data_IF_247772483463
#
_entry.id   IF_247772483463
#
_cell.length_a   1.000
_cell.length_b   1.000
_cell.length_c   1.000
_cell.angle_alpha   90.00
_cell.angle_beta   90.00
_cell.angle_gamma   90.00
#
_symmetry.space_group_name_H-M   'P 1'
#
loop_
_entity.id
_entity.type
_entity.pdbx_description
1 polymer ?
#
# COMPACT_ATOMS: atom_id res chain seq x y z
N UNK A 1 13.09 2.56 34.57
CA UNK A 1 14.24 2.20 34.05
C UNK A 1 15.13 3.24 33.40
N UNK A 2 16.53 3.09 33.26
CA UNK A 2 17.57 4.41 32.70
C UNK A 2 17.22 5.23 31.79
N UNK A 3 17.12 3.98 30.84
CA UNK A 3 16.99 4.74 29.28
C UNK A 3 15.49 4.92 28.77
N UNK A 4 14.43 5.56 29.80
CA UNK A 4 13.27 6.14 29.46
C UNK A 4 12.74 7.51 28.80
N UNK A 5 13.72 8.15 29.48
CA UNK A 5 13.41 10.15 29.30
C UNK A 5 14.13 9.71 27.83
N UNK A 6 15.26 8.98 27.60
CA UNK A 6 16.06 9.33 26.54
C UNK A 6 15.76 8.65 24.85
N UNK A 7 15.11 7.39 25.21
CA UNK A 7 13.91 6.43 24.33
C UNK A 7 12.50 7.58 24.19
N UNK A 8 12.04 8.16 25.53
CA UNK A 8 11.08 8.98 25.00
C UNK A 8 11.18 10.08 24.25
N UNK A 9 12.45 10.70 24.23
CA UNK A 9 12.93 11.81 23.86
C UNK A 9 13.36 11.82 22.47
N UNK A 10 13.86 10.71 22.14
CA UNK A 10 14.38 10.09 20.78
C UNK A 10 12.68 9.62 19.62
N UNK A 11 12.03 9.43 20.56
CA UNK A 11 10.69 8.83 19.63
C UNK A 11 9.76 10.30 19.39
N UNK A 12 9.65 10.78 20.67
CA UNK A 12 9.57 12.44 20.04
C UNK A 12 9.79 13.21 19.02
N UNK A 13 10.78 13.22 18.96
CA UNK A 13 12.07 13.78 17.87
C UNK A 13 11.83 13.14 16.16
N UNK A 14 11.79 11.45 16.06
CA UNK A 14 11.34 10.62 15.55
C UNK A 14 9.60 11.30 14.47
N UNK A 15 8.76 11.31 15.81
CA UNK A 15 7.28 11.92 15.38
C UNK A 15 7.55 13.55 14.60
N UNK A 16 8.22 14.52 15.08
CA UNK A 16 8.50 15.60 14.40
C UNK A 16 9.67 15.98 13.18
N UNK A 17 10.12 14.80 13.06
CA UNK A 17 11.22 14.87 12.14
C UNK A 17 9.78 14.25 10.75
N UNK A 18 8.99 13.22 11.72
CA UNK A 18 7.68 12.93 10.06
C UNK A 18 7.33 14.10 9.85
N UNK A 19 6.77 14.88 10.39
CA UNK A 19 5.82 15.76 10.24
C UNK A 19 6.44 17.45 9.87
N UNK A 20 7.83 17.23 10.12
CA UNK A 20 8.52 18.41 9.87
C UNK A 20 9.61 18.05 8.76
N UNK A 21 10.18 17.52 8.51
CA UNK A 21 11.30 17.06 7.19
C UNK A 21 12.52 17.44 8.40
N UNK A 22 13.35 16.73 7.82
CA UNK A 22 15.16 16.25 8.39
C UNK A 22 15.65 17.79 8.36
N UNK A 23 15.24 18.48 9.27
CA UNK A 23 16.36 19.52 9.38
C UNK A 23 17.35 18.70 10.54
N UNK A 24 18.63 19.25 10.66
CA UNK A 24 19.53 18.37 11.21
C UNK A 24 19.35 18.32 12.79
N UNK A 25 18.46 17.52 13.20
CA UNK A 25 18.61 17.34 14.78
C UNK A 25 18.86 15.80 15.23
N UNK A 26 18.99 15.33 14.38
CA UNK A 26 19.51 13.85 14.75
C UNK A 26 21.13 13.17 14.61
N UNK A 27 21.97 14.43 14.52
CA UNK A 27 22.92 14.05 13.81
C UNK A 27 24.07 14.80 15.13
N UNK A 28 23.49 15.64 16.30
CA UNK A 28 23.89 15.82 17.39
C UNK A 28 24.75 14.56 18.58
N UNK A 29 25.79 13.87 18.18
CA UNK A 29 26.73 12.93 18.97
C UNK A 29 25.90 12.84 20.42
N UNK A 30 25.65 11.96 20.53
CA UNK A 30 25.79 11.31 21.73
C UNK A 30 27.15 10.62 21.98
N UNK A 31 28.39 11.53 22.14
CA UNK A 31 29.58 11.44 22.14
C UNK A 31 29.90 12.23 23.43
N UNK A 32 29.88 11.83 24.63
CA UNK A 32 31.46 12.45 25.59
C UNK A 32 30.83 13.67 26.10
N UNK A 33 30.63 14.00 27.28
CA UNK A 33 30.90 15.08 27.94
C UNK A 33 30.02 16.18 29.01
N UNK A 34 29.91 16.11 29.95
CA UNK A 34 29.76 17.12 30.54
C UNK A 34 29.99 18.38 30.19
N UNK A 35 29.69 19.25 29.48
CA UNK A 35 29.64 21.40 30.07
C UNK A 35 29.06 22.29 29.02
N UNK A 36 28.76 22.57 29.30
CA UNK A 36 28.22 24.83 28.76
C UNK A 36 27.37 24.92 27.91
N UNK A 37 26.33 25.15 28.66
CA UNK A 37 25.31 26.30 27.90
C UNK A 37 25.87 27.49 27.82
N UNK A 38 25.90 27.87 27.00
CA UNK A 38 26.01 29.39 26.35
C UNK A 38 26.34 29.93 25.33
N UNK A 39 26.01 30.91 24.29
CA UNK A 39 26.16 31.70 23.31
C UNK A 39 26.01 31.34 21.80
N UNK A 40 24.94 31.29 21.05
CA UNK A 40 24.80 32.06 19.88
C UNK A 40 23.84 33.70 20.06
N UNK A 41 24.63 34.55 20.00
CA UNK A 41 24.08 35.61 19.68
C UNK A 41 23.03 35.72 18.45
N UNK A 42 22.10 36.70 18.04
CA UNK A 42 22.14 37.53 17.10
C UNK A 42 22.37 37.36 15.96
N UNK A 43 21.98 36.84 14.23
CA UNK A 43 22.18 37.80 13.45
C UNK A 43 20.73 37.92 12.70
N UNK A 44 20.05 38.87 12.65
CA UNK A 44 18.97 38.99 11.56
C UNK A 44 19.53 39.22 9.96
N UNK A 45 19.22 38.70 9.50
CA UNK A 45 18.41 39.02 7.67
C UNK A 45 18.35 37.82 7.27
N UNK A 46 17.00 37.30 6.42
CA UNK A 46 16.32 38.35 5.65
C UNK A 46 14.97 37.17 5.57
N UNK A 47 14.10 38.32 6.41
CA UNK A 47 12.56 37.28 5.92
C UNK A 47 12.15 37.76 4.66
N UNK A 48 11.28 37.21 3.73
CA UNK A 48 10.24 37.65 2.95
C UNK A 48 9.58 37.14 3.36
N UNK A 49 8.34 36.98 4.64
CA UNK A 49 7.25 36.62 5.10
C UNK A 49 6.38 36.75 3.59
N UNK A 50 5.13 35.82 3.13
CA UNK A 50 4.25 35.67 2.56
C UNK A 50 3.41 34.50 3.53
N UNK A 51 2.89 34.79 3.77
CA UNK A 51 0.91 34.31 4.70
C UNK A 51 0.54 35.39 4.08
N UNK A 52 -0.70 34.88 3.14
CA UNK A 52 -1.96 34.92 3.13
C UNK A 52 -2.55 33.77 2.48
N UNK A 53 -3.74 33.45 3.30
CA UNK A 53 -4.88 32.15 3.25
C UNK A 53 -5.28 32.50 1.83
N UNK A 54 -5.44 31.51 1.41
CA UNK A 54 -6.53 30.87 -0.21
C UNK A 54 -6.08 29.52 0.33
N UNK A 55 -7.43 28.98 0.17
CA UNK A 55 -7.90 27.56 0.14
C UNK A 55 -7.07 27.29 -1.56
N UNK A 56 -6.33 26.59 -2.01
CA UNK A 56 -5.93 26.68 -3.61
C UNK A 56 -7.25 25.33 -3.79
N UNK A 57 -7.76 25.27 -4.51
CA UNK A 57 -8.34 23.71 -5.73
C UNK A 57 -6.87 23.62 -5.78
N UNK A 58 -7.44 22.19 -4.70
CA UNK A 58 -6.37 21.53 -4.71
C UNK A 58 -5.91 20.98 -6.10
N UNK A 59 -4.99 20.76 -6.87
CA UNK A 59 -4.68 20.08 -7.77
C UNK A 59 -4.00 18.79 -7.39
N UNK A 60 -5.02 17.35 -7.85
CA UNK A 60 -4.30 15.98 -7.84
C UNK A 60 -3.52 15.86 -7.61
N UNK A 61 -2.21 16.26 -8.58
CA UNK A 61 -0.88 16.23 -8.64
C UNK A 61 -0.24 16.75 -7.77
N UNK A 62 -0.69 18.10 -7.27
CA UNK A 62 0.13 18.93 -5.89
C UNK A 62 0.12 17.78 -4.67
N UNK A 63 -1.42 17.46 -4.11
CA UNK A 63 -1.45 16.32 -3.39
C UNK A 63 -0.58 15.06 -3.75
N UNK A 64 -0.80 14.18 -4.59
CA UNK A 64 0.33 12.50 -5.00
C UNK A 64 1.55 13.07 -4.61
N UNK A 65 1.91 14.02 -5.02
CA UNK A 65 3.27 14.60 -4.72
C UNK A 65 4.04 15.08 -3.54
N UNK A 66 3.09 15.76 -2.41
CA UNK A 66 3.33 16.16 -1.34
C UNK A 66 3.35 14.50 -0.23
N UNK A 67 2.32 13.58 -0.99
CA UNK A 67 2.04 12.50 -0.18
C UNK A 67 3.09 10.99 -0.26
N UNK A 68 3.67 11.20 -1.56
CA UNK A 68 4.95 10.30 -2.22
C UNK A 68 6.28 11.43 -0.95
N UNK A 69 6.25 12.61 -1.37
CA UNK A 69 7.48 12.78 -0.35
C UNK A 69 7.13 12.59 1.08
N UNK A 70 5.81 12.41 1.74
CA UNK A 70 5.99 12.50 3.21
C UNK A 70 6.34 10.68 3.39
N UNK A 71 6.11 10.14 2.58
CA UNK A 71 5.59 8.55 2.76
C UNK A 71 7.33 7.84 2.44
N UNK A 72 7.79 9.02 1.33
CA UNK A 72 9.96 8.29 1.42
C UNK A 72 10.26 8.93 3.00
N UNK A 73 9.73 10.24 3.46
CA UNK A 73 10.49 10.29 4.85
C UNK A 73 9.84 10.35 5.94
N UNK A 74 8.85 9.20 5.70
CA UNK A 74 8.54 8.12 6.83
C UNK A 74 9.48 6.77 7.26
N UNK A 75 9.46 6.33 5.44
CA UNK A 75 11.07 5.58 5.45
C UNK A 75 11.98 5.76 5.96
N UNK A 76 12.56 6.72 5.62
CA UNK A 76 13.94 6.76 5.90
C UNK A 76 13.83 7.25 7.00
N UNK A 77 12.94 7.80 8.14
CA UNK A 77 12.88 7.90 9.62
C UNK A 77 12.55 6.62 10.18
N UNK A 78 12.00 5.55 9.82
CA UNK A 78 11.25 4.17 10.65
C UNK A 78 13.02 3.84 10.22
N UNK A 79 13.18 3.76 9.16
CA UNK A 79 14.62 3.09 8.80
C UNK A 79 15.97 2.95 9.83
N UNK A 80 16.34 4.61 9.93
CA UNK A 80 17.08 5.21 11.01
C UNK A 80 16.45 4.96 12.28
N UNK A 81 15.49 4.70 12.74
CA UNK A 81 15.30 4.39 14.33
C UNK A 81 15.59 2.98 14.32
N UNK A 82 15.48 2.14 13.40
CA UNK A 82 15.18 0.93 13.79
C UNK A 82 16.66 0.91 13.59
N UNK A 83 17.68 0.75 12.94
CA UNK A 83 18.87 1.31 12.85
C UNK A 83 19.65 1.81 14.12
N UNK A 84 18.78 2.54 14.80
CA UNK A 84 19.89 3.39 15.83
C UNK A 84 19.52 2.66 17.10
N UNK A 85 18.43 1.65 17.42
CA UNK A 85 17.71 1.29 18.52
C UNK A 85 18.91 -0.57 18.18
N UNK A 86 18.40 -0.96 16.94
CA UNK A 86 19.83 -2.46 16.93
C UNK A 86 20.97 -1.72 17.40
N UNK A 87 21.65 -0.53 16.64
CA UNK A 87 23.04 -0.30 17.45
C UNK A 87 23.11 -0.15 19.03
N UNK A 88 22.59 0.23 19.42
CA UNK A 88 22.42 0.91 21.09
C UNK A 88 21.85 -0.23 21.14
N UNK A 89 21.38 -1.31 21.29
CA UNK A 89 20.57 -2.39 21.98
C UNK A 89 22.18 -3.54 22.01
N UNK A 90 22.54 -3.13 20.88
CA UNK A 90 23.84 -4.39 20.76
C UNK A 90 24.75 -3.85 21.34
N UNK A 91 25.44 -2.53 21.65
CA UNK A 91 26.31 -1.73 22.30
C UNK A 91 26.36 -2.09 24.02
N UNK A 92 25.16 -2.10 24.28
CA UNK A 92 24.33 -2.39 25.90
C UNK A 92 24.33 -3.83 25.80
N UNK A 93 24.08 -5.09 25.14
CA UNK A 93 24.36 -6.02 25.06
C UNK A 93 25.33 -6.05 25.46
N UNK A 94 26.90 -5.93 24.35
CA UNK A 94 28.25 -6.29 24.38
C UNK A 94 28.82 -5.40 25.81
N UNK A 95 28.62 -4.63 26.46
CA UNK A 95 28.87 -3.81 27.53
C UNK A 95 28.25 -5.13 28.93
N UNK A 96 27.15 -5.07 28.81
CA UNK A 96 26.30 -6.64 29.60
C UNK A 96 27.12 -7.57 30.04
N UNK A 97 27.73 -8.20 28.70
CA UNK A 97 28.38 -9.47 28.81
C UNK A 97 29.68 -8.85 29.48
N UNK A 98 30.33 -7.99 29.06
CA UNK A 98 31.68 -7.50 29.63
C UNK A 98 31.68 -7.30 31.01
N UNK A 99 30.74 -6.55 31.37
CA UNK A 99 30.77 -6.19 32.55
C UNK A 99 30.01 -7.27 33.80
N UNK A 100 29.43 -7.73 33.41
CA UNK A 100 29.13 -8.82 33.97
C UNK A 100 29.20 -10.36 33.98
N UNK A 101 30.70 -10.32 33.53
CA UNK A 101 31.08 -11.86 32.89
C UNK A 101 30.60 -12.65 32.31
N UNK A 102 29.20 -12.11 31.80
CA UNK A 102 27.82 -13.61 31.49
C UNK A 102 28.73 -14.03 30.69
N UNK A 103 30.26 -14.71 30.11
CA UNK A 103 30.88 -15.61 29.66
C UNK A 103 32.20 -16.25 29.99
N UNK A 104 32.50 -15.50 31.48
CA UNK A 104 33.21 -16.00 32.61
C UNK A 104 33.24 -16.50 33.74
N UNK A 105 32.81 -18.14 33.63
CA UNK A 105 33.19 -19.10 34.95
C UNK A 105 32.84 -20.44 33.96
N UNK A 106 34.02 -20.90 32.90
CA UNK A 106 34.28 -21.79 33.18
C UNK A 106 35.51 -21.72 32.80
N UNK A 107 36.64 -21.83 33.33
CA UNK A 107 38.41 -21.79 32.39
C UNK A 107 39.10 -22.08 33.59
N UNK A 108 38.96 -22.40 34.75
CA UNK A 108 40.06 -23.02 36.52
C UNK A 108 39.30 -24.06 37.01
N UNK A 109 39.96 -25.33 36.46
CA UNK A 109 40.71 -26.17 37.38
C UNK A 109 39.58 -27.51 37.97
N UNK A 110 39.67 -28.73 37.73
CA UNK A 110 38.56 -29.42 37.91
C UNK A 110 38.70 -30.78 37.82
N UNK A 111 39.37 -32.05 37.63
CA UNK A 111 38.50 -33.20 37.09
C UNK A 111 37.57 -33.49 37.21
N UNK A 112 36.53 -34.70 37.07
CA UNK A 112 35.08 -35.49 37.40
C UNK A 112 34.08 -35.01 36.94
N UNK A 113 33.36 -35.52 35.85
CA UNK A 113 32.36 -35.63 34.58
C UNK A 113 30.81 -34.97 34.99
N UNK A 114 29.84 -35.52 35.11
CA UNK A 114 29.80 -35.05 33.77
C UNK A 114 28.10 -34.22 33.35
N UNK A 115 27.60 -33.59 32.31
CA UNK A 115 26.10 -33.43 32.76
C UNK A 115 26.64 -31.26 33.01
N UNK A 116 25.48 -31.08 31.23
CA UNK A 116 24.94 -29.28 31.95
C UNK A 116 25.32 -28.01 31.25
N UNK A 117 26.11 -28.55 30.19
CA UNK A 117 26.55 -27.51 29.32
C UNK A 117 25.53 -26.58 28.63
N UNK A 118 24.33 -27.33 28.53
CA UNK A 118 22.73 -26.43 28.08
C UNK A 118 22.71 -25.84 29.38
N UNK A 119 22.35 -25.92 30.68
CA UNK A 119 22.03 -24.91 31.70
C UNK A 119 22.71 -23.67 31.52
N UNK A 120 23.84 -23.50 31.88
CA UNK A 120 24.31 -22.48 32.04
C UNK A 120 24.48 -21.44 30.59
N UNK A 121 25.18 -21.78 29.32
CA UNK A 121 24.31 -20.76 28.44
C UNK A 121 23.16 -20.16 28.14
N UNK A 122 21.78 -21.18 28.38
CA UNK A 122 20.67 -21.13 28.43
C UNK A 122 20.23 -19.70 30.27
N UNK A 123 21.19 -19.56 31.03
CA UNK A 123 20.73 -19.29 32.33
C UNK A 123 21.20 -17.79 32.19
N UNK A 124 22.66 -17.87 31.65
CA UNK A 124 23.44 -16.39 30.71
C UNK A 124 22.64 -15.86 29.78
N UNK A 125 22.23 -16.66 29.24
CA UNK A 125 21.37 -15.76 27.91
C UNK A 125 20.22 -15.29 28.50
N UNK A 126 19.23 -16.06 29.76
CA UNK A 126 18.24 -15.65 29.81
C UNK A 126 18.26 -14.61 30.77
N UNK A 127 18.97 -14.66 31.95
CA UNK A 127 19.55 -13.46 32.59
C UNK A 127 19.39 -11.82 31.64
N UNK A 128 20.38 -12.22 30.77
CA UNK A 128 21.04 -11.07 29.87
C UNK A 128 19.79 -10.32 29.05
N UNK A 129 19.02 -11.45 28.96
CA UNK A 129 17.35 -11.18 28.06
C UNK A 129 16.57 -10.73 28.99
N UNK A 130 16.66 -10.48 30.48
CA UNK A 130 15.83 -9.83 30.58
C UNK A 130 16.06 -8.63 31.59
N UNK A 131 17.58 -8.94 31.94
CA UNK A 131 18.04 -7.23 31.90
C UNK A 131 17.87 -6.16 30.91
N UNK A 132 18.07 -6.30 29.50
CA UNK A 132 17.71 -5.94 28.21
C UNK A 132 16.38 -5.65 28.32
N UNK A 133 15.34 -6.41 28.70
CA UNK A 133 13.67 -6.25 28.38
C UNK A 133 13.09 -5.01 29.71
N UNK A 134 14.01 -5.36 30.86
CA UNK A 134 13.95 -4.18 32.19
C UNK A 134 14.32 -2.78 31.66
N UNK A 135 15.94 -2.68 30.80
CA UNK A 135 16.46 -1.48 30.77
C UNK A 135 16.19 -0.96 29.59
N UNK A 136 15.10 -1.62 28.35
CA UNK A 136 14.64 -1.14 27.34
C UNK A 136 13.24 -1.67 27.43
N UNK A 137 12.59 -1.38 28.75
CA UNK A 137 11.12 -1.83 28.77
C UNK A 137 9.80 -0.85 27.72
N UNK A 138 10.23 0.40 27.68
CA UNK A 138 9.04 1.29 26.96
C UNK A 138 9.52 1.22 25.28
N UNK A 139 10.60 0.21 25.06
CA UNK A 139 11.39 0.52 23.57
C UNK A 139 9.81 0.04 22.24
N UNK A 140 9.33 -1.21 23.05
CA UNK A 140 7.79 -1.88 22.43
C UNK A 140 6.89 -1.05 22.64
N UNK A 141 6.25 -0.06 23.28
CA UNK A 141 5.28 0.43 23.38
C UNK A 141 5.87 2.07 22.22
N UNK A 142 7.03 2.50 22.26
CA UNK A 142 6.76 3.34 21.44
C UNK A 142 6.84 3.04 19.93
N UNK A 143 7.94 2.39 19.85
CA UNK A 143 7.87 1.72 18.40
C UNK A 143 6.20 1.38 18.09
N UNK A 144 5.14 1.08 18.60
CA UNK A 144 3.88 0.75 18.13
C UNK A 144 3.35 2.10 18.02
N UNK A 145 3.31 3.09 19.12
CA UNK A 145 2.95 4.29 19.10
C UNK A 145 3.63 5.39 17.87
N UNK A 146 4.88 4.79 17.44
CA UNK A 146 5.45 5.71 16.26
C UNK A 146 4.44 5.08 15.19
N UNK A 147 4.51 3.66 14.93
CA UNK A 147 3.75 3.00 13.69
C UNK A 147 2.39 3.45 13.59
N UNK A 148 1.83 4.00 14.95
CA UNK A 148 0.46 4.32 14.81
C UNK A 148 0.69 5.70 14.27
N UNK A 149 0.88 6.57 15.02
CA UNK A 149 1.17 7.90 14.21
C UNK A 149 1.66 8.33 13.15
N UNK A 150 2.29 7.59 12.20
CA UNK A 150 2.51 7.02 10.99
C UNK A 150 1.52 6.67 9.88
N UNK A 151 0.75 5.99 10.45
CA UNK A 151 -0.30 5.17 9.87
C UNK A 151 -1.70 5.94 9.72
N UNK A 152 -1.84 6.77 10.65
CA UNK A 152 -2.87 7.70 10.85
C UNK A 152 -2.88 8.70 10.01
N UNK A 153 -1.96 9.28 9.84
CA UNK A 153 -1.43 10.39 8.52
C UNK A 153 -1.46 10.15 7.07
N UNK A 154 -1.38 8.95 6.50
CA UNK A 154 -1.62 7.95 5.52
C UNK A 154 -1.53 6.84 5.88
N UNK A 155 -3.07 5.83 5.34
CA UNK A 155 -2.69 4.22 5.70
C UNK A 155 -1.65 3.48 4.88
N UNK A 156 -1.73 4.31 3.64
CA UNK A 156 -0.64 3.94 2.54
C UNK A 156 0.67 3.05 3.18
N UNK A 157 1.20 3.91 3.87
CA UNK A 157 2.94 3.89 4.88
C UNK A 157 2.79 2.82 5.68
N UNK A 158 1.61 2.10 5.55
CA UNK A 158 1.63 0.50 6.79
C UNK A 158 2.90 -0.55 5.60
N UNK A 159 2.80 -0.67 4.09
CA UNK A 159 3.81 -1.06 3.14
C UNK A 159 4.88 -0.89 3.86
N UNK A 160 5.12 -0.02 3.77
CA UNK A 160 6.86 0.65 3.69
C UNK A 160 7.36 0.15 5.14
N UNK A 161 6.10 0.30 6.00
CA UNK A 161 7.38 0.25 7.62
C UNK A 161 7.26 -1.24 7.73
N UNK A 162 6.20 -2.29 6.98
CA UNK A 162 5.98 -3.72 6.99
C UNK A 162 7.12 -4.26 6.44
N UNK A 163 7.68 -3.68 4.88
CA UNK A 163 9.01 -4.37 4.68
C UNK A 163 9.82 -3.98 5.13
N UNK A 164 10.57 -2.65 5.17
CA UNK A 164 11.47 -2.41 6.36
C UNK A 164 11.40 -3.12 8.23
N UNK A 165 10.50 -3.23 8.62
CA UNK A 165 10.56 -4.20 9.68
C UNK A 165 10.97 -5.62 9.41
N UNK A 166 10.28 -6.04 8.31
CA UNK A 166 11.07 -7.16 7.96
C UNK A 166 12.49 -7.08 7.38
N UNK A 167 12.90 -6.74 6.97
CA UNK A 167 14.22 -6.14 7.09
C UNK A 167 15.49 -6.24 7.75
N UNK A 168 14.70 -5.49 8.81
CA UNK A 168 15.40 -5.36 10.07
C UNK A 168 15.37 -6.39 10.91
N UNK A 169 14.39 -7.01 10.65
CA UNK A 169 13.78 -8.60 11.70
C UNK A 169 15.33 -9.58 10.99
N UNK A 170 15.50 -9.60 9.66
CA UNK A 170 16.02 -10.59 9.33
C UNK A 170 17.78 -10.49 9.15
N UNK A 171 18.06 -8.94 9.49
CA UNK A 171 19.54 -9.00 10.40
C UNK A 171 19.54 -8.95 10.98
N UNK A 172 18.45 -8.94 12.43
CA UNK A 172 18.67 -9.04 13.67
C UNK A 172 18.66 -10.67 14.19
N UNK A 173 18.46 -11.56 13.61
CA UNK A 173 17.89 -12.72 13.17
C UNK A 173 19.45 -14.03 14.10
N UNK A 174 20.00 -13.53 13.78
CA UNK A 174 21.36 -14.51 14.62
C UNK A 174 22.18 -13.20 15.26
N UNK A 175 21.70 -12.22 15.58
CA UNK A 175 22.39 -11.37 16.75
C UNK A 175 21.98 -11.22 18.04
N UNK A 176 20.80 -10.91 18.15
CA UNK A 176 20.21 -10.12 19.53
C UNK A 176 18.57 -11.17 19.59
N UNK A 177 18.60 -12.30 21.04
CA UNK A 177 17.12 -12.91 20.83
C UNK A 177 16.48 -11.76 21.77
N UNK A 178 16.83 -10.71 22.37
CA UNK A 178 15.44 -9.42 22.77
C UNK A 178 15.48 -8.69 21.76
N UNK A 179 16.35 -8.60 20.61
CA UNK A 179 15.87 -7.51 19.36
C UNK A 179 15.12 -8.40 18.58
N UNK A 180 15.18 -9.36 18.05
CA UNK A 180 14.26 -10.57 17.34
C UNK A 180 13.41 -10.64 17.35
N UNK A 181 13.25 -10.57 18.88
CA UNK A 181 11.60 -10.84 19.79
C UNK A 181 10.70 -9.75 19.85
N UNK A 182 11.40 -8.31 19.70
CA UNK A 182 10.82 -6.85 19.41
C UNK A 182 10.77 -6.59 18.23
N UNK A 183 11.60 -7.20 17.27
CA UNK A 183 11.11 -6.66 15.97
C UNK A 183 10.40 -7.53 15.59
N UNK A 184 10.35 -8.95 15.21
CA UNK A 184 9.53 -9.95 14.92
C UNK A 184 7.85 -9.88 15.32
N UNK A 185 7.42 -9.46 16.27
CA UNK A 185 6.74 -9.27 17.62
C UNK A 185 6.23 -8.09 17.00
N UNK A 186 7.01 -6.94 16.50
CA UNK A 186 6.03 -6.15 15.90
C UNK A 186 5.64 -5.77 14.48
N UNK A 187 6.48 -6.79 13.72
CA UNK A 187 6.15 -7.47 12.17
C UNK A 187 5.18 -7.89 12.20
N UNK A 188 4.74 -8.85 13.33
CA UNK A 188 3.46 -9.45 13.34
C UNK A 188 2.29 -8.57 13.46
N UNK A 189 2.35 -7.42 14.13
CA UNK A 189 1.08 -6.29 14.28
C UNK A 189 1.25 -5.89 13.09
N UNK A 190 2.62 -5.14 12.63
CA UNK A 190 2.39 -4.63 10.71
C UNK A 190 1.75 -5.84 9.62
N UNK A 191 1.82 -7.27 9.75
CA UNK A 191 1.62 -7.94 8.94
C UNK A 191 -0.19 -7.59 8.86
N UNK A 192 -0.76 -7.90 10.10
CA UNK A 192 -2.37 -7.75 10.29
C UNK A 192 -2.56 -6.73 10.15
N UNK A 193 -1.75 -5.43 10.14
CA UNK A 193 -2.05 -3.88 9.77
C UNK A 193 -2.05 -4.01 8.45
N UNK A 194 -1.37 -4.73 7.34
CA UNK A 194 -1.38 -5.00 6.12
C UNK A 194 -2.37 -5.08 5.62
N UNK A 195 -2.98 -6.51 6.33
CA UNK A 195 -3.94 -7.20 6.05
C UNK A 195 -5.43 -6.69 6.05
N UNK A 196 -5.69 -5.62 7.15
CA UNK A 196 -6.35 -4.83 7.85
C UNK A 196 -7.02 -3.83 6.66
N UNK A 197 -5.53 -3.15 6.24
CA UNK A 197 -5.82 -1.65 5.09
C UNK A 197 -6.06 -2.63 3.38
N UNK A 198 -5.52 -3.51 3.40
CA UNK A 198 -6.12 -4.37 1.74
C UNK A 198 -7.34 -4.97 2.09
N UNK A 199 -8.25 -5.23 3.50
CA UNK A 199 -9.46 -6.03 3.57
C UNK A 199 -10.26 -4.20 3.03
N UNK A 200 -10.03 -2.88 3.90
CA UNK A 200 -11.03 -2.33 3.69
C UNK A 200 -10.66 -1.79 2.04
N UNK A 201 -10.28 -1.48 1.75
CA UNK A 201 -9.57 -1.39 0.07
C UNK A 201 -10.96 -2.29 -0.28
N UNK A 202 -11.05 -3.66 -0.35
CA UNK A 202 -11.16 -4.66 -0.57
C UNK A 202 -13.11 -3.92 -0.52
N UNK A 203 -12.80 -4.04 0.34
CA UNK A 203 -14.51 -3.48 1.24
C UNK A 203 -14.81 -2.25 0.47
N UNK A 204 -14.04 -1.22 0.75
CA UNK A 204 -14.25 -0.23 -0.32
C UNK A 204 -15.04 -0.49 -1.88
N UNK A 205 -14.25 -1.29 -2.45
CA UNK A 205 -14.40 -1.39 -3.85
C UNK A 205 -15.82 -2.57 -4.32
N UNK A 206 -16.21 -2.86 -3.08
CA UNK A 206 -17.54 -3.69 -3.04
C UNK A 206 -18.53 -3.41 -2.81
N UNK A 207 -18.15 -2.19 -1.91
CA UNK A 207 -19.60 -1.75 -1.69
C UNK A 207 -19.48 -0.14 -2.23
N UNK A 208 -18.97 -0.27 -3.03
CA UNK A 208 -18.99 1.49 -3.53
C UNK A 208 -20.33 1.22 -4.75
N UNK A 209 -21.00 1.95 -4.99
CA UNK A 209 -22.28 2.10 -5.77
C UNK A 209 -22.44 3.91 -6.04
N UNK A 210 -22.25 3.14 -7.62
CA UNK A 210 -22.58 4.81 -8.41
C UNK A 210 -23.54 5.96 -7.95
N UNK A 211 -22.87 7.07 -7.80
CA UNK A 211 -23.99 8.30 -6.72
C UNK A 211 -25.21 8.58 -8.80
N UNK A 212 -26.16 8.62 -8.13
CA UNK A 212 -27.03 8.88 -8.64
C UNK A 212 -27.10 10.11 -9.56
N UNK A 213 -26.80 10.19 -11.00
CA UNK A 213 -26.53 11.28 -12.11
C UNK A 213 -25.19 11.51 -11.99
N UNK A 214 -23.75 10.69 -11.83
CA UNK A 214 -22.89 10.67 -12.84
C UNK A 214 -22.46 9.35 -13.07
N UNK A 215 -22.13 10.07 -14.36
CA UNK A 215 -21.70 8.65 -15.37
C UNK A 215 -21.03 7.62 -14.81
N UNK A 216 -21.17 6.38 -14.74
CA UNK A 216 -20.82 5.24 -14.13
C UNK A 216 -19.61 5.21 -13.79
N UNK A 217 -18.53 5.92 -13.03
CA UNK A 217 -17.35 6.00 -13.51
C UNK A 217 -16.87 4.60 -12.50
N UNK A 218 -15.96 4.15 -13.50
CA UNK A 218 -15.00 3.55 -13.33
C UNK A 218 -14.53 3.26 -11.30
N UNK A 219 -15.02 1.75 -11.53
CA UNK A 219 -14.47 1.54 -9.26
C UNK A 219 -12.74 2.02 -9.56
N UNK A 220 -12.71 2.78 -8.36
CA UNK A 220 -11.16 2.88 -8.15
C UNK A 220 -10.45 2.36 -7.75
N UNK A 221 -9.67 2.07 -8.59
CA UNK A 221 -8.39 0.70 -8.70
C UNK A 221 -7.63 1.23 -8.38
N UNK A 222 -7.31 1.98 -7.81
CA UNK A 222 -5.92 2.84 -7.63
C UNK A 222 -5.13 2.19 -6.23
N UNK A 223 -4.48 1.10 -6.61
CA UNK A 223 -3.43 0.33 -5.85
C UNK A 223 -2.18 0.61 -6.35
N UNK A 224 -1.14 1.84 -5.81
CA UNK A 224 -0.44 2.51 -6.21
C UNK A 224 1.17 1.67 -6.83
N UNK A 225 1.44 1.81 -7.87
CA UNK A 225 2.75 1.24 -8.33
C UNK A 225 4.01 1.66 -7.38
N UNK A 226 3.30 2.68 -6.67
CA UNK A 226 4.94 2.94 -5.44
C UNK A 226 4.64 1.58 -4.50
N UNK A 227 3.34 0.71 -4.48
CA UNK A 227 3.97 -0.48 -4.13
C UNK A 227 4.45 -1.78 -4.48
N UNK A 228 4.76 -1.66 -6.07
CA UNK A 228 6.06 -2.56 -5.94
C UNK A 228 7.34 -2.16 -6.07
N UNK A 229 7.24 -0.59 -6.27
CA UNK A 229 8.66 -0.10 -5.84
C UNK A 229 9.10 -0.30 -4.34
N UNK A 230 8.27 -0.53 -3.48
CA UNK A 230 8.71 -0.88 -2.24
C UNK A 230 9.07 -2.36 -1.72
N UNK A 231 8.16 -3.36 -2.71
CA UNK A 231 8.24 -4.76 -2.69
C UNK A 231 9.90 -5.15 -3.06
N UNK A 232 10.13 -4.14 -3.96
CA UNK A 232 11.11 -4.64 -4.98
C UNK A 232 12.24 -5.49 -4.41
N UNK A 233 12.72 -6.55 -4.87
CA UNK A 233 13.53 -7.18 -4.20
C UNK A 233 13.85 -7.79 -2.82
N UNK A 234 12.76 -7.19 -2.25
CA UNK A 234 12.45 -7.77 -0.38
C UNK A 234 11.20 -9.55 -0.74
N UNK A 235 12.02 -9.98 0.34
CA UNK A 235 11.42 -11.21 0.35
C UNK A 235 10.33 -11.31 0.70
N UNK A 236 9.47 -10.31 0.84
CA UNK A 236 8.22 -9.97 1.07
C UNK A 236 7.31 -10.11 -0.23
N UNK A 237 7.74 -10.09 -1.95
CA UNK A 237 6.98 -10.10 -2.51
C UNK A 237 5.90 -10.99 -2.71
N UNK A 238 6.30 -12.20 -2.30
CA UNK A 238 4.94 -13.22 -1.73
C UNK A 238 3.52 -12.36 -1.29
N UNK A 239 3.90 -12.17 -0.11
CA UNK A 239 2.57 -11.16 0.18
C UNK A 239 2.41 -10.05 -0.40
N UNK A 240 2.95 -9.11 -1.50
CA UNK A 240 2.45 -8.57 -2.20
C UNK A 240 1.34 -8.73 -3.43
N UNK A 241 1.76 -10.08 -3.94
CA UNK A 241 1.51 -11.18 -4.96
C UNK A 241 -0.02 -11.50 -4.31
N UNK A 242 -0.11 -12.19 -3.22
CA UNK A 242 -1.26 -12.41 -2.72
C UNK A 242 -2.46 -10.99 -2.07
N UNK A 243 -1.91 -10.14 -2.07
CA UNK A 243 -2.86 -8.57 -1.98
C UNK A 243 -3.18 -8.23 -3.23
N UNK A 244 -2.78 -8.63 -4.60
CA UNK A 244 -2.91 -8.30 -5.76
C UNK A 244 -4.13 -9.62 -6.31
N UNK A 245 -4.04 -10.64 -5.81
CA UNK A 245 -4.90 -11.59 -5.47
C UNK A 245 -6.25 -11.34 -5.07
N UNK A 246 -6.21 -11.15 -4.04
CA UNK A 246 -7.90 -10.36 -3.24
C UNK A 246 -8.03 -9.11 -3.76
N UNK A 247 -7.37 -8.13 -3.93
CA UNK A 247 -7.65 -6.90 -4.95
C UNK A 247 -8.61 -7.32 -5.98
N UNK A 248 -7.85 -8.17 -7.56
CA UNK A 248 -8.70 -8.52 -8.46
C UNK A 248 -10.13 -9.35 -8.26
N UNK A 249 -9.99 -10.28 -7.36
CA UNK A 249 -10.97 -10.79 -6.65
C UNK A 249 -12.02 -9.90 -6.19
N UNK A 250 -11.70 -9.12 -5.71
CA UNK A 250 -12.74 -7.80 -5.09
C UNK A 250 -13.22 -6.91 -6.04
N UNK A 251 -12.35 -6.90 -7.19
CA UNK A 251 -12.68 -6.13 -8.23
C UNK A 251 -13.64 -6.33 -9.25
N UNK A 252 -13.78 -7.84 -9.77
CA UNK A 252 -14.52 -8.76 -10.48
C UNK A 252 -15.53 -8.61 -9.88
N UNK A 253 -15.89 -9.00 -7.92
CA UNK A 253 -17.28 -8.98 -7.87
C UNK A 253 -18.44 -7.55 -7.77
N UNK A 254 -16.98 -6.63 -7.38
CA UNK A 254 -17.23 -4.95 -7.10
C UNK A 254 -18.09 -4.73 -8.85
N UNK A 255 -17.45 -5.26 -9.97
CA UNK A 255 -18.04 -4.99 -11.15
C UNK A 255 -19.33 -5.19 -11.38
N UNK A 256 -20.14 -6.50 -10.86
CA UNK A 256 -21.05 -7.33 -11.25
C UNK A 256 -21.76 -6.85 -9.82
N UNK A 257 -21.71 -6.55 -9.07
CA UNK A 257 -22.12 -5.89 -7.58
C UNK A 257 -22.90 -4.35 -8.71
N UNK A 258 -22.09 -3.04 -9.27
CA UNK A 258 -21.54 -2.36 -9.25
C UNK A 258 -23.12 -2.30 -11.50
N UNK A 259 -22.83 -3.53 -11.92
CA UNK A 259 -23.68 -3.67 -12.81
C UNK A 259 -24.99 -3.70 -12.94
N UNK A 260 -25.17 -4.53 -11.78
CA UNK A 260 -26.40 -5.40 -11.07
C UNK A 260 -27.24 -4.08 -10.66
N UNK A 261 -26.89 -3.17 -10.05
CA UNK A 261 -27.49 -2.71 -9.09
C UNK A 261 -27.60 -1.17 -9.79
N UNK A 262 -27.46 -0.98 -11.10
CA UNK A 262 -27.27 0.62 -11.91
C UNK A 262 -29.15 -0.47 -13.10
N UNK A 263 -29.60 -1.00 -12.56
CA UNK A 263 -30.88 -1.65 -13.18
C UNK A 263 -32.33 -0.50 -13.11
N UNK A 264 -31.94 0.05 -12.10
CA UNK A 264 -32.93 1.01 -11.49
C UNK A 264 -32.96 2.80 -11.87
N UNK A 265 -31.76 2.55 -13.03
CA UNK A 265 -32.00 4.73 -13.38
C UNK A 265 -31.65 4.42 -14.83
N UNK A 266 -31.71 3.11 -15.39
CA UNK A 266 -32.43 3.15 -17.12
C UNK A 266 -31.53 3.97 -18.11
N UNK A 267 -30.31 4.60 -17.94
CA UNK A 267 -29.83 4.62 -18.43
C UNK A 267 -28.13 4.63 -19.18
N UNK A 268 -27.96 3.88 -18.21
CA UNK A 268 -26.14 3.04 -18.73
C UNK A 268 -27.04 1.42 -19.03
N UNK A 269 -26.48 0.90 -19.80
CA UNK A 269 -26.51 -0.67 -20.11
C UNK A 269 -25.70 -1.35 -19.04
N UNK A 270 -26.08 -2.94 -18.53
CA UNK A 270 -24.77 -3.29 -17.77
C UNK A 270 -23.98 -3.84 -18.67
N UNK A 271 -23.93 -4.18 -19.85
CA UNK A 271 -23.25 -4.82 -20.79
C UNK A 271 -22.25 -3.34 -21.28
N UNK A 272 -22.38 -1.94 -20.92
CA UNK A 272 -21.31 -1.21 -21.07
C UNK A 272 -20.83 -0.94 -19.86
N UNK A 273 -21.22 -1.11 -18.70
CA UNK A 273 -20.62 -0.85 -17.37
C UNK A 273 -19.68 -1.71 -17.08
N UNK A 274 -19.65 -3.33 -17.62
CA UNK A 274 -19.22 -4.63 -17.45
C UNK A 274 -18.22 -4.19 -18.26
N UNK A 275 -18.22 -3.85 -19.52
CA UNK A 275 -17.20 -3.43 -20.41
C UNK A 275 -16.42 -2.12 -20.36
N UNK A 276 -17.07 -1.06 -19.76
CA UNK A 276 -15.32 -0.07 -19.70
C UNK A 276 -14.86 -0.45 -18.38
N UNK A 277 -15.52 -1.31 -17.22
CA UNK A 277 -14.48 -2.10 -15.90
C UNK A 277 -13.65 -2.78 -16.13
N UNK A 278 -14.17 -3.76 -17.26
CA UNK A 278 -12.81 -4.79 -17.24
C UNK A 278 -12.27 -4.33 -18.31
N UNK A 279 -12.88 -3.62 -19.27
CA UNK A 279 -11.08 -2.70 -19.95
C UNK A 279 -10.10 -2.17 -19.20
N UNK A 280 -10.97 -1.13 -18.19
CA UNK A 280 -9.49 -0.85 -17.55
C UNK A 280 -9.23 -1.69 -16.67
N UNK A 281 -9.74 -2.98 -16.22
CA UNK A 281 -8.85 -3.69 -15.20
C UNK A 281 -7.82 -4.35 -16.10
N UNK A 282 -7.69 -4.47 -17.55
CA UNK A 282 -7.00 -4.91 -18.52
C UNK A 282 -6.07 -4.44 -18.25
N UNK A 283 -6.42 -2.76 -18.55
CA UNK A 283 -5.35 -1.65 -18.45
C UNK A 283 -4.41 -1.57 -17.45
N UNK A 284 -5.24 -1.80 -16.64
CA UNK A 284 -3.90 -1.52 -15.22
C UNK A 284 -3.18 -3.20 -14.86
N UNK A 285 -4.31 -4.23 -15.41
CA UNK A 285 -3.41 -5.33 -15.78
C UNK A 285 -1.95 -5.28 -16.85
N UNK A 286 -2.40 -4.45 -17.79
CA UNK A 286 -1.20 -4.21 -18.91
C UNK A 286 -0.12 -3.13 -18.55
N UNK A 287 -0.41 -2.31 -17.37
CA UNK A 287 0.33 -1.44 -16.71
C UNK A 287 1.63 -2.33 -16.18
N UNK A 288 1.08 -3.49 -15.41
CA UNK A 288 2.06 -4.63 -14.83
C UNK A 288 2.72 -5.12 -16.23
N UNK A 289 2.51 -5.25 -17.16
CA UNK A 289 3.19 -5.64 -18.84
C UNK A 289 3.97 -4.88 -18.85
N UNK A 290 4.48 -3.92 -18.50
CA UNK A 290 5.45 -3.10 -18.62
C UNK A 290 6.32 -2.43 -17.87
N UNK A 291 6.04 -2.88 -16.30
CA UNK A 291 6.89 -2.79 -15.28
C UNK A 291 8.18 -3.69 -14.52
N UNK A 292 7.21 -5.03 -14.44
CA UNK A 292 7.68 -5.89 -13.93
C UNK A 292 7.15 -7.34 -14.56
N UNK A 293 8.55 -7.98 -15.37
CA UNK A 293 8.18 -9.66 -15.77
C UNK A 293 8.00 -10.07 -14.23
N UNK A 294 7.99 -10.10 -13.25
CA UNK A 294 7.58 -10.93 -12.55
C UNK A 294 6.34 -11.47 -11.62
N UNK A 295 5.39 -11.34 -11.99
CA UNK A 295 3.95 -11.48 -11.93
C UNK A 295 3.45 -12.57 -12.58
N UNK A 296 4.01 -13.66 -12.69
CA UNK A 296 3.41 -14.87 -13.14
C UNK A 296 2.73 -15.32 -12.26
N UNK A 297 2.34 -14.83 -11.00
CA UNK A 297 1.41 -15.49 -9.82
C UNK A 297 0.52 -14.83 -10.30
N UNK A 298 -0.10 -14.16 -11.13
CA UNK A 298 -1.60 -13.64 -11.46
C UNK A 298 -2.04 -14.27 -12.69
N UNK A 299 -1.35 -14.93 -13.39
CA UNK A 299 -1.59 -15.14 -15.10
C UNK A 299 -3.30 -16.03 -15.22
N UNK A 300 -3.82 -16.62 -14.25
CA UNK A 300 -4.73 -17.34 -14.19
C UNK A 300 -5.58 -16.23 -14.30
N UNK A 301 -5.87 -14.98 -13.08
CA UNK A 301 -6.39 -13.66 -12.94
C UNK A 301 -6.41 -13.18 -14.13
N UNK A 302 -5.18 -12.74 -15.00
CA UNK A 302 -5.35 -12.02 -16.50
C UNK A 302 -6.01 -12.76 -17.31
N UNK A 303 -6.24 -13.72 -17.22
CA UNK A 303 -6.94 -15.19 -18.44
C UNK A 303 -8.17 -14.72 -18.22
N UNK A 304 -8.43 -15.13 -17.01
CA UNK A 304 -10.21 -14.43 -16.40
C UNK A 304 -10.52 -13.09 -16.65
N UNK A 305 -9.81 -12.13 -16.56
CA UNK A 305 -10.21 -10.56 -17.23
C UNK A 305 -10.30 -10.48 -18.38
N UNK A 306 -9.18 -11.50 -19.56
CA UNK A 306 -9.57 -11.27 -20.83
C UNK A 306 -10.62 -11.77 -21.27
N UNK A 307 -10.98 -13.31 -20.63
CA UNK A 307 -12.22 -14.19 -20.58
C UNK A 307 -13.63 -13.38 -20.77
N UNK A 308 -13.46 -12.55 -19.26
CA UNK A 308 -15.02 -11.49 -19.07
C UNK A 308 -14.97 -10.52 -19.65
N UNK A 309 -14.33 -9.89 -20.07
CA UNK A 309 -14.18 -8.35 -21.31
C UNK A 309 -14.53 -9.21 -22.40
N UNK A 310 -14.27 -10.22 -23.07
CA UNK A 310 -14.16 -10.05 -24.52
C UNK A 310 -15.90 -10.97 -24.69
N UNK A 311 -15.98 -11.68 -23.25
CA UNK A 311 -17.36 -11.80 -23.24
C UNK A 311 -18.45 -10.70 -22.91
N UNK A 312 -17.89 -9.41 -21.95
CA UNK A 312 -19.06 -8.33 -22.33
C UNK A 312 -18.80 -7.58 -23.36
N UNK A 313 -17.78 -7.64 -24.25
CA UNK A 313 -18.05 -6.60 -25.34
C UNK A 313 -18.99 -7.57 -26.17
N UNK A 314 -18.71 -8.78 -26.58
CA UNK A 314 -19.55 -9.58 -27.43
C UNK A 314 -20.90 -9.13 -27.02
N UNK A 315 -20.98 -9.26 -25.73
CA UNK A 315 -22.66 -8.94 -24.94
C UNK A 315 -23.02 -7.53 -25.57
N UNK A 316 -22.48 -6.64 -25.43
CA UNK A 316 -22.55 -5.18 -25.89
C UNK A 316 -22.71 -5.36 -27.39
N UNK A 317 -21.79 -5.82 -28.21
CA UNK A 317 -21.75 -5.52 -29.33
C UNK A 317 -23.52 -6.25 -30.07
N UNK A 318 -23.42 -7.28 -29.64
CA UNK A 318 -24.86 -8.22 -30.04
C UNK A 318 -26.54 -7.44 -29.16
N UNK A 319 -26.05 -6.76 -27.88
CA UNK A 319 -27.33 -5.70 -27.81
C UNK A 319 -27.48 -4.52 -28.58
N UNK A 320 -26.53 -3.74 -29.13
CA UNK A 320 -26.20 -2.37 -29.52
C UNK A 320 -25.73 -2.68 -30.98
N UNK A 321 -24.98 -3.70 -31.65
CA UNK A 321 -24.23 -3.46 -32.86
C UNK A 321 -25.02 -4.74 -33.31
N UNK A 322 -25.96 -5.07 -32.83
CA UNK A 322 -26.49 -6.52 -33.74
C UNK A 322 -28.16 -5.65 -34.24
N UNK A 323 -29.19 -5.50 -33.12
CA UNK A 323 -30.37 -5.23 -33.37
C UNK A 323 -30.63 -4.17 -34.32
N UNK A 324 -29.66 -2.31 -34.30
CA UNK A 324 -30.21 -1.72 -35.03
C UNK A 324 -29.41 -1.56 -36.20
N UNK A 325 -28.68 -2.75 -36.77
CA UNK A 325 -28.13 -3.09 -38.06
C UNK A 325 -28.95 -3.90 -38.66
N UNK A 326 -29.92 -5.11 -38.09
CA UNK A 326 -30.81 -5.70 -38.39
C UNK A 326 -31.86 -4.93 -38.79
N UNK A 327 -32.19 -4.03 -37.93
CA UNK A 327 -33.30 -3.28 -38.48
C UNK A 327 -33.10 -2.41 -39.69
N UNK A 328 -31.74 -1.69 -39.75
CA UNK A 328 -31.46 -1.26 -40.82
C UNK A 328 -31.38 -1.68 -42.10
N UNK A 329 -30.89 -3.37 -42.14
CA UNK A 329 -30.64 -3.73 -43.09
C UNK A 329 -32.25 -4.14 -43.39
N UNK A 330 -33.36 -4.71 -42.54
CA UNK A 330 -34.33 -5.13 -42.98
C UNK A 330 -35.20 -3.57 -43.87
N UNK A 331 -35.06 -2.77 -43.35
CA UNK A 331 -35.10 -0.71 -43.78
C UNK A 331 -34.85 -0.95 -45.31
N UNK A 332 -33.69 -1.35 -45.42
CA UNK A 332 -32.75 -1.19 -46.81
C UNK A 332 -33.16 -2.49 -47.83
N UNK A 333 -33.85 -3.77 -47.44
CA UNK A 333 -34.39 -4.95 -47.99
C UNK A 333 -35.67 -4.22 -48.36
N UNK A 334 -36.58 -3.94 -47.60
CA UNK A 334 -38.21 -3.39 -47.99
C UNK A 334 -38.18 -2.22 -48.84
N UNK A 335 -36.82 -1.29 -48.55
CA UNK A 335 -37.07 -0.16 -49.68
C UNK A 335 -36.38 -0.87 -51.05
N UNK A 336 -35.48 -1.63 -50.95
CA UNK A 336 -35.48 -2.26 -52.57
C UNK A 336 -36.62 -3.32 -53.35
N UNK A 337 -37.36 -3.69 -51.88
CA UNK A 337 -38.42 -4.66 -52.72
C UNK A 337 -39.53 -3.25 -52.81
N UNK A 338 -39.64 -2.08 -52.47
CA UNK A 338 -40.23 -1.17 -53.13
C UNK A 338 -40.04 -0.60 -54.29
N UNK A 339 -38.71 -0.62 -54.56
CA UNK A 339 -37.98 0.45 -55.81
C UNK A 339 -38.21 -0.82 -57.08
N UNK A 340 -38.04 -2.20 -56.87
CA UNK A 340 -38.44 -3.75 -57.71
C UNK A 340 -39.73 -3.06 -58.36
N UNK A 341 -40.77 -2.86 -57.10
CA UNK A 341 -42.24 -2.97 -57.68
C UNK A 341 -42.69 -1.59 -58.64
N UNK A 342 -41.41 -0.88 -58.10
CA UNK A 342 -42.00 0.74 -58.69
C UNK A 342 -41.33 0.65 -59.71
N UNK A 343 -41.83 -0.01 -61.25
CA UNK A 343 -41.26 -0.24 -62.48
C UNK A 343 -40.85 1.30 -63.18
N UNK A 344 -41.12 2.51 -62.41
CA UNK A 344 -40.40 3.72 -63.25
C UNK A 344 -40.05 4.43 -61.91
N UNK A 345 -38.67 5.29 -62.64
CA UNK A 345 -38.07 6.03 -61.71
C UNK A 345 -38.66 7.34 -61.47
N UNK A 346 -39.65 7.61 -61.69
CA UNK A 346 -40.34 8.99 -61.83
C UNK A 346 -41.25 9.41 -60.72
N UNK A 347 -41.75 7.91 -59.83
CA UNK A 347 -42.69 8.13 -58.53
C UNK A 347 -42.72 7.68 -57.57
N UNK A 348 -41.35 7.81 -57.37
CA UNK A 348 -40.59 7.80 -55.59
C UNK A 348 -40.74 9.02 -54.84
N UNK A 349 -42.15 9.33 -54.59
CA UNK A 349 -42.52 10.25 -53.28
C UNK A 349 -42.36 9.38 -51.98
N UNK A 350 -41.84 10.33 -50.94
CA UNK A 350 -41.83 9.39 -49.74
C UNK A 350 -43.27 9.07 -49.35
N UNK A 351 -43.15 7.82 -49.77
CA UNK A 351 -44.60 7.18 -48.54
C UNK A 351 -44.31 7.30 -47.18
N UNK A 352 -45.56 7.44 -46.48
CA UNK A 352 -45.29 7.47 -44.96
C UNK A 352 -45.54 6.09 -44.12
N UNK A 353 -45.17 5.01 -45.09
CA UNK A 353 -44.97 3.90 -44.79
C UNK A 353 -43.14 3.26 -44.54
N UNK A 354 -42.12 4.76 -45.18
CA UNK A 354 -40.65 4.12 -44.80
C UNK A 354 -40.29 5.49 -43.69
N UNK A 355 -41.72 5.67 -42.53
CA UNK A 355 -40.82 6.70 -41.65
C UNK A 355 -39.91 6.46 -40.03
N UNK A 356 -38.65 7.72 -40.48
CA UNK A 356 -37.30 7.58 -39.45
C UNK A 356 -37.95 7.28 -38.16
N UNK A 357 -39.70 6.84 -37.98
CA UNK A 357 -39.68 6.33 -36.37
C UNK A 357 -39.68 5.08 -36.38
N UNK A 358 -39.45 4.07 -37.34
CA UNK A 358 -38.66 3.00 -37.15
C UNK A 358 -38.23 2.74 -36.49
N UNK A 359 -36.85 3.56 -36.73
CA UNK A 359 -35.94 3.24 -36.41
C UNK A 359 -35.08 4.15 -35.25
N UNK A 360 -36.01 4.18 -34.25
CA UNK A 360 -36.03 4.09 -32.82
C UNK A 360 -36.38 3.40 -32.31
#
# INVERSE_FOLDING_TARGET
PIYTKEIHGFFESARLGVMKGIAPMLDKRAAGSVSTINTIRRDKQHAQSQSTGGVPDHDPIFLRNYTKEFRTRCDKIFDRVLGQIANIVREEQSFCVNFFNFLDENTTSGDNAPESTESIENFNSSGLKQMLTDLFEPLDSEIKSLITHIKTNDPFTVLYLFVRMSEHTIAVQNYGAFLNKLYAGNLILLKRDVDSYVSDICQRINEHRPVRNQRVKILPFDFSEEAEIIFDKSPRMVDLHRVYKNLVAAIFRGIEQCASAVVSDGKTPHSMIRLENYHQMQQLTKIDIMGINKLSALDAEKQEARKNYNAAKAEYEREYCGFPFEKLHTFFERVDELRKRLAKDEDVQFQSDCSIIELR
#
